data_IF_069814200510
#
_entry.id   IF_069814200510
#
_cell.length_a   1.000
_cell.length_b   1.000
_cell.length_c   1.000
_cell.angle_alpha   90.00
_cell.angle_beta   90.00
_cell.angle_gamma   90.00
#
_symmetry.space_group_name_H-M   'P 1'
#
loop_
_entity.id
_entity.type
_entity.pdbx_description
1 polymer ?
#
# COMPACT_ATOMS: atom_id res chain seq x y z
N UNK A 1 -9.05 -9.72 0.42
CA UNK A 1 -8.52 -9.05 -0.35
C UNK A 1 -9.93 -8.19 -0.92
N UNK A 2 -9.75 -7.04 -0.09
CA UNK A 2 -11.09 -5.91 0.26
C UNK A 2 -10.47 -4.21 -0.51
N UNK A 3 -9.08 -4.51 -0.62
CA UNK A 3 -8.86 -3.47 -0.78
C UNK A 3 -8.65 -2.91 -2.36
N UNK A 4 -9.06 -1.81 -3.08
CA UNK A 4 -8.99 -1.45 -4.42
C UNK A 4 -7.91 -0.85 -4.92
N UNK A 5 -7.35 -0.69 -5.57
CA UNK A 5 -5.61 -0.15 -6.41
C UNK A 5 -6.77 0.96 -7.47
N UNK A 6 -5.59 2.09 -7.12
CA UNK A 6 -6.01 3.60 -8.47
C UNK A 6 -4.84 3.50 -8.33
N UNK A 7 -4.53 3.16 -9.77
CA UNK A 7 -2.89 3.58 -10.52
C UNK A 7 -3.13 5.46 -10.79
N UNK A 8 -2.29 6.17 -10.06
CA UNK A 8 -2.49 7.80 -10.58
C UNK A 8 -1.65 8.31 -11.59
N UNK A 9 -0.32 7.56 -11.98
CA UNK A 9 0.71 8.17 -12.49
C UNK A 9 1.87 7.31 -12.74
N UNK A 10 2.32 6.37 -13.68
CA UNK A 10 3.89 5.83 -13.56
C UNK A 10 4.69 6.92 -14.47
N UNK A 11 5.70 6.40 -14.04
CA UNK A 11 6.99 7.53 -14.03
C UNK A 11 8.63 6.90 -14.37
N UNK A 12 9.25 6.38 -15.80
CA UNK A 12 10.30 6.68 -15.86
C UNK A 12 11.53 7.00 -14.74
N UNK A 13 11.97 6.06 -14.03
CA UNK A 13 13.37 6.27 -12.94
C UNK A 13 13.88 5.92 -13.47
N UNK A 14 14.81 6.09 -14.92
CA UNK A 14 15.61 5.45 -15.66
C UNK A 14 15.96 4.01 -16.50
N UNK A 15 16.58 3.39 -15.98
CA UNK A 15 16.11 1.72 -16.23
C UNK A 15 14.82 1.00 -15.28
N UNK A 16 14.47 1.67 -14.16
CA UNK A 16 13.30 1.14 -13.82
C UNK A 16 11.83 2.05 -13.88
N UNK A 17 10.32 1.43 -13.12
CA UNK A 17 9.38 2.56 -13.54
C UNK A 17 8.90 2.48 -12.10
N UNK A 18 8.67 3.87 -11.93
CA UNK A 18 7.77 4.32 -10.36
C UNK A 18 6.14 4.17 -10.37
N UNK A 19 5.40 3.91 -9.75
CA UNK A 19 4.02 3.81 -9.81
C UNK A 19 3.25 4.07 -8.80
N UNK A 20 2.94 5.36 -8.85
CA UNK A 20 1.74 6.15 -7.70
C UNK A 20 0.70 5.56 -7.68
N UNK A 21 0.26 4.83 -7.05
CA UNK A 21 -0.97 4.45 -6.33
C UNK A 21 -2.08 5.05 -5.33
N UNK A 22 -3.27 5.30 -5.50
CA UNK A 22 -4.04 4.42 -4.10
C UNK A 22 -4.52 3.93 -3.67
N UNK A 23 -4.49 3.12 -2.57
CA UNK A 23 -4.77 1.93 -1.89
C UNK A 23 -6.14 2.05 -1.37
N UNK A 24 -7.53 1.72 -1.84
CA UNK A 24 -8.45 1.91 -0.47
C UNK A 24 -8.76 0.94 0.59
N UNK A 25 -8.08 1.11 1.56
CA UNK A 25 -8.56 0.04 2.58
C UNK A 25 -9.28 0.58 3.65
N UNK A 26 -10.10 1.39 3.51
CA UNK A 26 -11.65 1.67 4.28
C UNK A 26 -12.50 -0.16 4.90
N UNK A 27 -12.18 -0.76 3.93
CA UNK A 27 -12.80 -2.24 4.60
C UNK A 27 -11.72 -3.41 5.08
N UNK A 28 -10.43 -2.79 6.11
CA UNK A 28 -9.60 -3.45 6.32
C UNK A 28 -10.15 -4.69 6.96
N UNK A 29 -10.15 -6.04 6.31
CA UNK A 29 -10.61 -7.44 6.37
C UNK A 29 -9.66 -8.58 7.35
N UNK A 30 -8.44 -7.94 7.95
CA UNK A 30 -7.99 -9.23 8.33
C UNK A 30 -7.80 -8.16 9.74
N UNK A 31 -6.79 -9.17 10.87
CA UNK A 31 -6.05 -8.60 11.98
C UNK A 31 -4.77 -7.76 11.65
N UNK A 32 -4.95 -6.00 12.00
CA UNK A 32 -4.64 -5.25 11.31
C UNK A 32 -3.28 -5.09 9.95
N UNK A 33 -3.75 -5.75 9.05
CA UNK A 33 -3.09 -6.26 7.86
C UNK A 33 -4.02 -6.25 6.65
N UNK A 34 -3.50 -5.92 5.41
CA UNK A 34 -4.37 -5.88 3.90
C UNK A 34 -2.80 -6.29 3.51
N UNK A 35 -3.38 -7.27 2.77
CA UNK A 35 -2.34 -8.11 1.36
C UNK A 35 -2.14 -7.20 0.22
N UNK A 36 -0.99 -6.90 -0.06
CA UNK A 36 -0.69 -5.94 -1.35
C UNK A 36 0.62 -6.37 -2.03
N UNK A 37 0.54 -7.17 -2.69
CA UNK A 37 1.24 -7.57 -3.61
C UNK A 37 1.87 -6.54 -5.21
N UNK A 38 2.67 -5.59 -4.88
CA UNK A 38 2.94 -4.85 -6.29
C UNK A 38 3.72 -4.93 -7.30
N UNK A 39 4.82 -6.38 -6.94
CA UNK A 39 4.96 -6.97 -8.44
C UNK A 39 3.77 -7.38 -9.41
N UNK A 40 2.49 -7.93 -9.01
CA UNK A 40 1.00 -8.42 -9.62
C UNK A 40 0.43 -7.31 -9.75
N UNK A 41 0.04 -6.44 -9.11
CA UNK A 41 -0.64 -5.31 -9.68
C UNK A 41 -0.41 -4.65 -10.30
N UNK A 42 0.98 -4.62 -9.98
CA UNK A 42 1.69 -3.23 -11.14
C UNK A 42 2.18 -3.75 -12.30
N UNK A 43 2.23 -4.82 -12.61
CA UNK A 43 3.16 -5.70 -13.83
C UNK A 43 4.57 -5.53 -13.64
N UNK A 44 5.00 -5.64 -12.58
CA UNK A 44 6.58 -5.62 -12.30
C UNK A 44 7.20 -6.98 -12.38
N UNK A 45 8.49 -7.37 -13.08
CA UNK A 45 8.96 -8.72 -13.04
C UNK A 45 9.50 -8.42 -11.45
N UNK A 46 10.51 -7.23 -11.15
CA UNK A 46 11.21 -7.34 -9.81
C UNK A 46 10.61 -5.96 -9.26
N UNK A 47 9.87 -6.40 -7.51
CA UNK A 47 10.10 -5.06 -7.03
C UNK A 47 11.34 -4.83 -6.03
N UNK A 48 11.94 -3.07 -6.52
CA UNK A 48 13.11 -3.01 -5.95
C UNK A 48 12.23 -2.05 -4.90
N UNK A 49 11.15 -1.32 -4.20
CA UNK A 49 10.51 -1.20 -3.10
C UNK A 49 9.55 -0.28 -3.32
N UNK A 50 8.52 -0.41 -1.98
CA UNK A 50 7.30 0.05 -1.39
C UNK A 50 7.65 1.42 -0.52
N UNK A 51 7.08 2.69 -0.83
CA UNK A 51 7.25 3.75 0.58
C UNK A 51 5.84 4.27 0.39
N UNK A 52 5.35 4.23 1.73
CA UNK A 52 4.07 4.96 2.06
C UNK A 52 4.09 6.52 1.88
N UNK A 53 3.71 6.92 1.07
CA UNK A 53 3.29 8.37 0.94
C UNK A 53 2.28 9.22 1.52
N UNK A 54 1.63 8.66 2.09
CA UNK A 54 0.25 9.34 2.47
C UNK A 54 -0.77 8.36 2.80
N UNK A 55 -1.64 9.21 3.74
CA UNK A 55 -2.72 8.77 4.70
C UNK A 55 -3.68 9.23 4.73
N UNK A 56 -4.66 9.08 4.44
CA UNK A 56 -6.50 9.66 4.23
C UNK A 56 -6.52 9.99 6.24
N UNK A 57 -5.90 9.14 7.17
CA UNK A 57 -6.56 9.38 8.63
C UNK A 57 -4.55 9.36 9.37
N UNK A 58 -3.31 10.46 8.66
CA UNK A 58 -2.28 10.10 9.42
C UNK A 58 -2.16 10.30 11.39
N UNK A 59 -3.23 11.28 11.90
CA UNK A 59 -3.03 11.30 13.52
C UNK A 59 -3.76 9.80 13.98
N UNK A 60 -4.45 9.36 13.33
CA UNK A 60 -5.10 7.83 13.99
C UNK A 60 -4.55 6.26 13.09
N UNK A 61 -3.87 6.66 11.99
CA UNK A 61 -3.11 5.28 12.34
C UNK A 61 -1.83 5.55 11.58
N UNK A 62 -1.08 4.35 11.73
CA UNK A 62 0.44 4.28 10.97
C UNK A 62 0.10 3.72 10.33
N UNK A 63 0.91 3.22 9.02
CA UNK A 63 1.01 2.06 8.18
C UNK A 63 2.45 2.05 7.34
N UNK A 64 2.48 0.45 7.62
CA UNK A 64 3.73 0.34 7.02
C UNK A 64 3.85 -0.88 5.68
N UNK A 65 4.47 -1.14 4.89
CA UNK A 65 4.98 -2.50 3.75
C UNK A 65 6.00 -3.20 4.83
N UNK A 66 5.49 -4.25 4.21
CA UNK A 66 6.11 -5.57 4.39
C UNK A 66 6.75 -6.74 3.55
N UNK A 67 7.79 -6.05 2.76
CA UNK A 67 8.65 -6.98 1.95
C UNK A 67 8.41 -8.45 1.31
N UNK A 68 8.56 -9.14 3.18
CA UNK A 68 8.88 -10.42 3.12
C UNK A 68 7.19 -11.05 3.33
N UNK A 69 5.80 -10.50 3.76
CA UNK A 69 4.86 -10.46 3.29
C UNK A 69 4.09 -10.31 2.89
N UNK A 70 4.42 -9.09 1.84
CA UNK A 70 3.84 -8.09 0.53
C UNK A 70 2.15 -8.13 1.53
N UNK A 71 2.80 -7.09 2.52
CA UNK A 71 1.63 -6.84 3.30
C UNK A 71 1.31 -5.45 3.64
N UNK A 72 0.56 -4.57 3.80
CA UNK A 72 0.58 -3.31 4.55
C UNK A 72 -0.02 -4.17 5.82
N UNK A 73 0.75 -3.66 6.65
CA UNK A 73 0.54 -3.19 8.04
C UNK A 73 -0.63 -2.00 8.61
N UNK A 74 -1.01 -2.01 9.09
CA UNK A 74 -1.85 -0.82 9.89
C UNK A 74 -1.84 -1.05 11.39
N UNK A 75 -1.88 0.10 12.16
CA UNK A 75 -1.19 0.18 13.37
C UNK A 75 -2.13 1.44 13.92
N UNK A 76 -3.30 1.31 14.62
CA UNK A 76 -4.11 2.15 15.48
C UNK A 76 -3.14 2.93 16.34
N UNK A 77 -3.09 4.54 15.96
CA UNK A 77 -2.41 5.30 17.19
C UNK A 77 -3.11 5.23 18.58
N UNK A 78 -1.83 5.17 19.37
CA UNK A 78 -2.25 5.10 20.81
C UNK A 78 -2.65 4.11 21.42
N UNK A 79 -2.41 2.83 20.73
CA UNK A 79 -3.21 1.68 21.47
C UNK A 79 -4.24 0.98 21.05
N UNK A 80 -5.10 1.79 19.73
CA UNK A 80 -6.57 2.05 19.31
C UNK A 80 -6.53 0.34 18.47
N UNK A 81 -7.09 -0.17 18.21
CA UNK A 81 -7.66 -1.60 17.00
C UNK A 81 -7.82 -0.91 15.97
N UNK A 82 -6.95 -0.88 14.94
CA UNK A 82 -7.49 -0.30 13.63
C UNK A 82 -8.56 -1.45 13.07
N UNK A 83 -9.29 -2.44 13.52
CA UNK A 83 -10.08 -3.47 12.94
C UNK A 83 -11.48 -3.07 13.68
N UNK A 84 -11.29 -1.82 14.89
CA UNK A 84 -12.28 -1.84 15.63
C UNK A 84 -13.84 -0.90 14.78
N UNK A 85 -13.75 -1.37 13.57
CA UNK A 85 -15.03 -0.87 12.85
C UNK A 85 -15.02 1.10 12.62
N UNK A 86 -13.67 1.01 12.52
CA UNK A 86 -13.27 2.42 11.97
C UNK A 86 -12.57 2.53 10.46
N UNK A 87 -13.45 3.06 9.59
CA UNK A 87 -12.52 2.73 8.34
C UNK A 87 -11.08 3.32 8.55
N UNK A 88 -10.08 2.23 8.34
CA UNK A 88 -9.00 3.06 7.90
C UNK A 88 -8.20 4.39 6.92
N UNK A 89 -9.41 3.77 5.64
CA UNK A 89 -9.51 5.28 5.28
C UNK A 89 -8.30 4.32 3.62
N UNK A 90 -7.78 5.87 2.93
CA UNK A 90 -6.98 5.33 1.74
C UNK A 90 -5.51 5.48 2.01
N UNK A 91 -4.80 4.86 1.59
CA UNK A 91 -2.90 4.72 1.98
C UNK A 91 -2.52 5.33 0.20
N UNK A 92 -1.72 6.19 0.02
CA UNK A 92 -1.13 6.46 -1.15
C UNK A 92 0.70 5.63 -1.03
N UNK A 93 0.57 5.25 -2.05
CA UNK A 93 1.96 4.35 -2.19
C UNK A 93 2.59 4.51 -3.27
N UNK A 94 4.34 4.69 -3.47
CA UNK A 94 5.03 4.76 -4.67
C UNK A 94 5.49 3.38 -4.31
N UNK A 95 5.50 2.51 -5.42
CA UNK A 95 6.38 1.12 -5.80
C UNK A 95 7.12 1.34 -7.29
N UNK A 96 8.45 0.50 -7.06
CA UNK A 96 9.02 1.53 -7.69
C UNK A 96 9.76 -0.35 -8.44
N UNK A 97 10.15 -0.36 -9.85
CA UNK A 97 10.14 -2.19 -9.86
C UNK A 97 10.67 -2.39 -11.52
N UNK A 98 11.08 -2.87 -11.88
CA UNK A 98 11.39 -3.21 -13.12
C UNK A 98 10.11 -4.03 -13.98
N UNK A 99 9.76 -2.64 -15.22
CA UNK A 99 8.19 -3.44 -15.47
C UNK A 99 8.51 -4.74 -16.60
N UNK A 100 7.76 -5.64 -16.45
CA UNK A 100 7.49 -6.45 -17.06
C UNK A 100 8.32 -6.46 -18.96
N UNK A 101 8.97 -7.09 -19.48
CA UNK A 101 9.69 -6.94 -20.81
C UNK A 101 8.43 -7.21 -21.59
#
# INVERSE_FOLDING_TARGET
MTHTTTVEKRVSDGSYEAVFATLDITGLDNANNESFDPAAEFEFDEVLGVSVEGLENPDSYVVQWDHLENALYVEGYGGTDPTAGTAVGQVRVKASGDPSA
#
